data_IF_285865389864
#
_entry.id   IF_285865389864
#
_cell.length_a   1.000
_cell.length_b   1.000
_cell.length_c   1.000
_cell.angle_alpha   90.00
_cell.angle_beta   90.00
_cell.angle_gamma   90.00
#
_symmetry.space_group_name_H-M   'P 1'
#
loop_
_entity.id
_entity.type
_entity.pdbx_description
1 polymer ?
#
# COMPACT_ATOMS: atom_id res chain seq x y z
N UNK A 1 12.49 3.53 -1.70
CA UNK A 1 11.26 2.46 -1.44
C UNK A 1 10.55 3.25 -0.88
N UNK A 2 8.65 2.77 -0.67
CA UNK A 2 8.24 3.17 0.15
C UNK A 2 8.38 2.71 1.85
N UNK A 3 8.16 2.82 2.75
CA UNK A 3 9.17 2.81 3.79
C UNK A 3 6.74 3.60 5.17
N UNK A 4 6.61 2.42 5.44
CA UNK A 4 5.31 2.44 6.95
C UNK A 4 6.48 2.45 7.64
N UNK A 5 5.45 3.96 8.45
CA UNK A 5 6.36 4.21 9.66
C UNK A 5 4.58 3.89 10.52
N UNK A 6 4.58 2.26 10.99
CA UNK A 6 3.72 1.97 12.38
C UNK A 6 4.11 2.40 12.99
N UNK A 7 3.49 3.33 13.64
CA UNK A 7 3.57 3.34 15.32
C UNK A 7 2.65 2.34 15.68
N UNK A 8 2.46 1.07 16.10
CA UNK A 8 1.42 0.17 16.63
C UNK A 8 1.28 1.25 17.94
N UNK A 9 0.37 1.79 17.99
CA UNK A 9 -0.26 2.42 19.31
C UNK A 9 -0.37 1.17 19.85
N UNK A 10 -0.70 -0.26 19.80
CA UNK A 10 -1.08 -1.34 20.29
C UNK A 10 -0.12 -2.28 20.92
N UNK A 11 1.46 -1.77 20.78
CA UNK A 11 2.28 -2.63 21.62
C UNK A 11 2.96 -1.21 22.10
N UNK A 12 3.19 -1.60 23.50
CA UNK A 12 3.96 -0.39 24.58
C UNK A 12 4.19 -1.56 25.77
N UNK A 13 5.92 -2.24 25.09
CA UNK A 13 6.82 -2.76 26.27
C UNK A 13 6.23 -2.38 27.51
N UNK A 14 6.43 -2.70 28.54
CA UNK A 14 6.36 -2.63 30.23
C UNK A 14 7.74 -2.58 30.94
N UNK A 15 7.96 -1.57 31.17
CA UNK A 15 9.33 -1.64 31.88
C UNK A 15 9.05 -1.86 33.28
N UNK A 16 10.53 -1.99 34.31
CA UNK A 16 9.91 -2.00 35.84
C UNK A 16 9.65 -0.42 36.44
N UNK A 17 8.44 -1.09 37.37
CA UNK A 17 7.61 -0.07 37.88
C UNK A 17 6.21 0.25 36.98
N UNK A 18 5.96 -0.62 35.90
CA UNK A 18 4.81 -0.55 35.21
C UNK A 18 4.76 0.87 34.07
N UNK A 19 5.46 1.07 33.81
CA UNK A 19 5.99 2.48 32.54
C UNK A 19 5.37 1.54 31.53
N UNK A 20 5.02 2.04 30.74
CA UNK A 20 4.73 1.41 28.93
C UNK A 20 5.37 2.41 28.53
N UNK A 21 6.28 2.09 26.98
CA UNK A 21 7.15 2.80 26.09
C UNK A 21 6.23 2.46 24.67
N UNK A 22 5.55 3.67 24.41
CA UNK A 22 4.99 3.43 22.63
C UNK A 22 6.45 3.03 21.66
N UNK A 23 6.34 2.10 21.33
CA UNK A 23 6.61 1.34 20.26
C UNK A 23 6.63 1.52 18.63
N UNK A 24 7.31 2.13 18.26
CA UNK A 24 7.51 2.80 16.69
C UNK A 24 8.73 2.28 15.68
N UNK A 25 8.62 1.02 14.70
CA UNK A 25 8.89 0.42 13.82
C UNK A 25 8.93 0.91 12.64
N UNK A 26 9.65 1.62 12.01
CA UNK A 26 10.07 1.37 10.71
C UNK A 26 9.78 0.53 9.61
N UNK A 27 8.71 0.02 9.09
CA UNK A 27 8.30 -1.33 8.57
C UNK A 27 8.57 -0.37 7.29
N UNK A 28 8.59 -2.09 6.18
CA UNK A 28 8.43 -1.39 4.89
C UNK A 28 8.25 -2.61 3.80
N UNK A 29 8.52 -3.05 2.53
CA UNK A 29 8.76 -4.03 1.64
C UNK A 29 9.89 -4.20 0.99
N UNK A 30 10.38 -5.07 0.82
CA UNK A 30 11.58 -5.54 -0.04
C UNK A 30 10.41 -5.67 -1.78
N UNK A 31 12.28 -5.93 -2.73
CA UNK A 31 11.83 -6.33 -3.88
C UNK A 31 10.23 -7.65 -4.36
N UNK A 32 10.67 -8.08 -2.47
CA UNK A 32 9.91 -9.75 -3.40
C UNK A 32 8.61 -9.48 -2.46
N UNK A 33 7.73 -8.44 -2.14
CA UNK A 33 6.91 -7.70 -1.17
C UNK A 33 6.40 -8.28 0.05
N UNK A 34 8.00 -9.17 0.89
CA UNK A 34 8.01 -9.10 2.01
C UNK A 34 8.07 -8.18 2.94
N UNK A 35 7.73 -8.65 4.12
CA UNK A 35 7.84 -7.36 5.17
C UNK A 35 9.17 -7.40 5.54
N UNK A 36 9.62 -5.79 5.57
CA UNK A 36 10.91 -5.68 6.45
C UNK A 36 11.13 -4.49 7.21
N UNK A 37 11.92 -4.86 8.32
CA UNK A 37 11.84 -3.69 9.33
C UNK A 37 13.26 -3.07 9.21
N UNK A 38 12.88 -1.69 8.83
CA UNK A 38 14.57 -0.96 8.55
C UNK A 38 14.68 -0.43 10.11
N UNK A 39 14.19 -0.43 10.88
CA UNK A 39 14.37 -0.08 12.40
C UNK A 39 13.45 0.01 13.48
N UNK A 40 13.70 0.69 14.60
CA UNK A 40 12.56 0.79 15.91
C UNK A 40 12.98 1.69 16.62
N UNK A 41 12.22 2.60 17.40
CA UNK A 41 12.59 3.04 18.68
C UNK A 41 11.45 2.67 20.19
N UNK A 42 11.77 3.18 20.95
CA UNK A 42 11.01 3.50 22.12
C UNK A 42 10.90 4.36 22.91
N UNK A 43 9.73 5.25 22.80
CA UNK A 43 9.68 6.59 22.94
C UNK A 43 8.97 6.63 24.80
N UNK A 44 9.41 7.92 24.76
CA UNK A 44 8.87 8.01 26.17
C UNK A 44 7.97 8.70 26.30
N UNK A 45 7.25 9.75 25.00
CA UNK A 45 5.28 9.86 25.03
C UNK A 45 5.45 9.58 23.72
N UNK A 46 3.95 10.28 23.00
CA UNK A 46 3.85 10.50 22.15
C UNK A 46 3.52 11.68 21.58
N UNK A 47 4.52 13.15 21.78
CA UNK A 47 4.46 14.33 21.96
C UNK A 47 4.72 14.62 19.93
N UNK A 48 5.24 15.63 19.66
CA UNK A 48 5.32 16.47 18.05
C UNK A 48 7.29 16.04 18.13
N UNK A 49 7.59 17.00 19.24
CA UNK A 49 8.96 16.71 19.79
C UNK A 49 9.82 15.41 19.99
N UNK A 50 9.04 14.13 20.28
CA UNK A 50 9.45 12.68 20.14
C UNK A 50 9.57 12.60 18.95
N UNK A 51 8.53 12.76 18.21
CA UNK A 51 8.37 11.89 16.72
C UNK A 51 8.80 13.02 15.88
N UNK A 52 9.49 14.15 16.20
CA UNK A 52 10.55 15.09 15.07
C UNK A 52 12.08 14.20 15.74
N UNK A 53 12.11 13.98 16.72
CA UNK A 53 13.51 13.50 17.00
C UNK A 53 13.32 11.88 16.14
N UNK A 54 12.54 11.34 16.59
CA UNK A 54 12.68 9.91 15.75
C UNK A 54 12.49 10.05 14.18
N UNK A 55 11.51 10.45 13.66
CA UNK A 55 12.19 11.07 12.39
C UNK A 55 13.40 11.42 11.81
N UNK A 56 14.11 12.72 12.13
CA UNK A 56 15.28 13.12 12.01
C UNK A 56 16.60 12.12 12.54
N UNK A 57 16.26 11.04 13.48
CA UNK A 57 17.40 9.91 13.63
C UNK A 57 16.91 8.57 12.72
N UNK A 58 16.00 8.12 12.31
CA UNK A 58 15.80 7.76 11.37
C UNK A 58 16.34 7.88 9.81
N UNK A 59 15.83 9.33 9.22
CA UNK A 59 16.65 9.99 8.42
C UNK A 59 18.01 10.28 8.48
N UNK A 60 18.66 10.31 9.51
CA UNK A 60 20.07 10.16 9.57
C UNK A 60 20.55 8.41 9.41
N UNK A 61 19.93 7.77 9.72
CA UNK A 61 20.33 6.44 9.59
C UNK A 61 20.19 5.72 8.28
N UNK A 62 19.45 6.47 7.24
CA UNK A 62 19.32 6.25 5.87
C UNK A 62 19.76 7.13 5.02
N UNK A 63 20.99 7.71 5.66
CA UNK A 63 21.63 8.44 4.97
C UNK A 63 21.31 9.78 4.52
N UNK A 64 19.98 10.30 4.92
CA UNK A 64 19.76 11.83 4.14
C UNK A 64 18.46 11.52 3.52
N UNK A 65 18.27 10.19 3.08
CA UNK A 65 17.43 9.61 1.90
C UNK A 65 15.76 9.53 2.59
N UNK A 66 15.27 10.59 2.47
CA UNK A 66 13.80 10.70 3.00
C UNK A 66 12.98 9.18 1.95
N UNK A 67 11.89 8.56 2.52
CA UNK A 67 10.87 8.13 2.05
C UNK A 67 10.38 8.60 1.03
N UNK A 68 9.93 7.86 -0.08
CA UNK A 68 8.68 8.50 -1.08
C UNK A 68 7.16 8.69 -0.63
N UNK A 69 7.01 7.33 0.25
CA UNK A 69 5.53 7.74 0.57
C UNK A 69 5.66 6.89 2.39
N UNK A 70 4.89 7.72 3.22
CA UNK A 70 5.04 7.48 4.55
C UNK A 70 3.97 6.95 5.19
N UNK A 71 3.23 5.76 5.63
CA UNK A 71 2.38 5.39 6.29
C UNK A 71 2.09 5.70 7.74
N UNK A 72 1.00 6.18 8.06
CA UNK A 72 1.16 6.39 10.09
C UNK A 72 0.15 6.24 10.49
N UNK A 73 -0.61 6.09 11.82
CA UNK A 73 -1.84 5.95 12.01
C UNK A 73 -2.83 7.38 11.95
N UNK A 74 -3.36 7.93 12.40
CA UNK A 74 -4.12 8.88 12.44
C UNK A 74 -4.01 9.86 13.66
N UNK A 75 -2.33 9.71 13.98
CA UNK A 75 -2.30 10.78 15.47
C UNK A 75 -1.87 12.67 14.57
N UNK A 76 -2.05 13.53 14.92
CA UNK A 76 -1.56 14.96 14.94
C UNK A 76 -0.52 15.17 15.24
N UNK A 77 0.26 14.52 16.14
CA UNK A 77 1.61 14.81 16.61
C UNK A 77 2.55 14.14 15.83
N UNK A 78 2.01 13.23 15.13
CA UNK A 78 3.12 12.61 13.87
C UNK A 78 2.92 13.35 12.53
N UNK A 79 1.51 13.42 12.35
CA UNK A 79 1.65 14.52 10.94
C UNK A 79 2.14 15.91 11.05
N UNK A 80 2.27 16.57 12.75
CA UNK A 80 3.06 17.77 12.09
C UNK A 80 4.79 17.41 12.17
N UNK A 81 4.80 16.22 13.05
CA UNK A 81 6.26 16.14 13.12
C UNK A 81 7.39 15.37 11.46
N UNK A 82 6.38 14.86 10.70
CA UNK A 82 6.02 14.66 9.32
C UNK A 82 6.39 15.58 8.39
N UNK A 83 5.55 16.80 8.64
CA UNK A 83 6.12 17.77 7.70
C UNK A 83 6.69 19.04 8.17
N UNK A 84 7.27 18.80 9.28
CA UNK A 84 8.61 18.68 9.87
C UNK A 84 10.26 18.59 9.28
N UNK A 85 9.69 17.02 9.44
CA UNK A 85 11.35 16.56 9.61
C UNK A 85 11.58 16.02 8.16
N UNK A 86 10.62 15.53 7.30
CA UNK A 86 9.99 15.17 6.33
C UNK A 86 9.41 15.44 4.77
N UNK A 87 9.94 16.84 4.56
CA UNK A 87 8.50 17.57 3.74
C UNK A 87 8.53 17.17 2.18
N UNK A 88 10.08 16.28 2.09
CA UNK A 88 9.58 15.82 0.51
C UNK A 88 8.52 14.46 0.36
N UNK A 89 8.38 13.66 1.51
CA UNK A 89 7.82 12.84 1.65
C UNK A 89 6.18 12.65 1.50
N UNK A 90 5.38 12.16 0.97
CA UNK A 90 4.07 11.57 0.89
C UNK A 90 3.28 11.15 1.88
N UNK A 91 3.02 11.90 2.68
CA UNK A 91 2.31 11.43 3.80
C UNK A 91 0.50 10.87 3.83
N UNK A 92 0.53 9.47 4.19
CA UNK A 92 -0.52 8.75 4.04
C UNK A 92 -1.21 8.19 5.21
N UNK A 93 -2.52 7.67 5.81
CA UNK A 93 -3.25 6.95 6.94
C UNK A 93 -2.48 5.40 6.37
N UNK A 94 -2.56 4.25 6.75
CA UNK A 94 -2.07 3.45 6.85
C UNK A 94 -3.67 2.69 7.81
N UNK A 95 -3.93 2.49 6.53
CA UNK A 95 -5.17 1.42 6.20
C UNK A 95 -5.73 0.46 7.15
N UNK A 96 -4.34 -0.65 7.67
CA UNK A 96 -4.57 -1.82 8.89
C UNK A 96 -4.90 -0.74 9.75
N UNK A 97 -4.17 0.31 10.62
CA UNK A 97 -4.77 1.14 11.69
C UNK A 97 -6.21 1.85 11.18
N UNK A 98 -6.84 1.99 10.10
CA UNK A 98 -7.92 2.62 9.79
C UNK A 98 -9.35 1.64 10.49
N UNK A 99 -8.98 0.16 9.55
CA UNK A 99 -9.37 -1.09 9.89
C UNK A 99 -10.02 -1.71 11.56
N UNK A 100 -8.06 -1.52 12.19
CA UNK A 100 -8.09 -1.95 13.93
C UNK A 100 -8.93 -0.91 14.69
N UNK A 101 -9.18 0.60 14.22
CA UNK A 101 -9.83 1.61 14.98
C UNK A 101 -11.54 1.29 14.53
N UNK A 102 -11.77 0.76 13.53
CA UNK A 102 -13.37 0.76 12.96
C UNK A 102 -14.46 0.06 14.53
N UNK A 103 -13.89 -0.66 14.96
CA UNK A 103 -14.31 -1.66 15.99
C UNK A 103 -14.33 -0.06 17.76
N UNK A 104 -13.38 0.27 17.73
CA UNK A 104 -13.32 1.62 18.81
C UNK A 104 -14.64 2.49 18.68
N UNK A 105 -14.82 3.20 17.35
CA UNK A 105 -15.97 3.80 16.95
C UNK A 105 -17.12 3.43 16.33
N UNK A 106 -17.27 2.29 16.29
CA UNK A 106 -18.48 1.43 15.57
C UNK A 106 -18.99 0.45 15.88
N UNK A 107 -18.46 0.32 17.50
CA UNK A 107 -18.36 -1.09 18.41
C UNK A 107 -20.12 -1.60 18.01
N UNK A 108 -21.29 -0.45 17.86
CA UNK A 108 -22.60 -1.08 17.95
C UNK A 108 -23.17 -1.17 16.55
N UNK A 109 -22.22 -1.07 15.49
CA UNK A 109 -22.81 -1.53 13.96
C UNK A 109 -22.24 -2.63 14.31
N UNK A 110 -20.69 -3.21 14.52
CA UNK A 110 -20.24 -4.08 14.64
C UNK A 110 -20.77 -5.37 15.17
N UNK A 111 -21.19 -5.59 16.06
CA UNK A 111 -21.93 -6.09 17.22
C UNK A 111 -23.21 -6.56 16.26
N UNK A 112 -23.84 -5.39 15.63
CA UNK A 112 -25.53 -5.68 15.46
C UNK A 112 -25.69 -6.27 13.62
N UNK A 113 -24.24 -5.86 13.15
CA UNK A 113 -24.17 -6.12 11.65
C UNK A 113 -22.90 -7.24 11.30
N UNK A 114 -23.24 -8.43 11.19
CA UNK A 114 -21.93 -9.52 10.93
C UNK A 114 -21.19 -9.41 9.55
N UNK A 115 -22.20 -8.34 8.87
CA UNK A 115 -20.92 -7.91 7.24
C UNK A 115 -20.66 -6.82 7.26
N UNK A 116 -20.68 -6.08 8.22
CA UNK A 116 -20.89 -4.83 8.32
C UNK A 116 -18.68 -4.41 8.04
N UNK A 117 -17.90 -5.40 8.76
CA UNK A 117 -16.42 -5.40 8.74
C UNK A 117 -16.03 -5.46 7.51
N UNK A 118 -16.78 -6.81 6.64
CA UNK A 118 -16.30 -6.83 5.44
C UNK A 118 -16.84 -5.86 4.45
N UNK A 119 -17.90 -5.53 4.59
CA UNK A 119 -18.23 -4.21 3.50
C UNK A 119 -17.35 -3.13 3.21
N UNK A 120 -16.96 -2.68 5.08
CA UNK A 120 -15.84 -1.27 5.04
C UNK A 120 -14.51 -1.68 4.56
N UNK A 121 -14.28 -3.18 4.75
CA UNK A 121 -12.82 -3.20 3.99
C UNK A 121 -12.89 -3.34 2.70
N UNK A 122 -13.84 -3.77 1.90
CA UNK A 122 -14.12 -4.09 0.85
C UNK A 122 -14.32 -2.27 0.06
N UNK A 123 -15.07 -1.75 0.96
CA UNK A 123 -15.17 -0.38 0.33
C UNK A 123 -13.80 0.58 0.52
N UNK A 124 -12.87 0.35 1.18
CA UNK A 124 -11.54 0.74 1.53
C UNK A 124 -10.46 0.65 0.51
N UNK A 125 -10.45 -1.02 0.49
CA UNK A 125 -9.33 -1.78 -0.56
C UNK A 125 -9.86 -1.62 -1.85
N UNK A 126 -10.97 -1.52 -2.42
CA UNK A 126 -11.54 -1.95 -3.29
C UNK A 126 -11.73 -1.15 -4.46
N UNK A 127 -12.07 0.93 -4.08
CA UNK A 127 -12.12 1.75 -5.23
C UNK A 127 -11.19 2.00 -5.83
N UNK A 128 -11.39 1.94 -7.40
CA UNK A 128 -10.55 1.59 -8.25
C UNK A 128 -10.70 3.46 -8.66
N UNK A 129 -10.96 4.09 -8.16
CA UNK A 129 -11.62 5.68 -9.49
C UNK A 129 -12.18 6.15 -8.11
N UNK A 130 -12.00 7.44 -7.79
CA UNK A 130 -13.07 8.45 -7.13
C UNK A 130 -14.63 8.20 -7.18
N UNK A 131 -15.13 8.25 -8.48
CA UNK A 131 -16.41 7.97 -8.89
C UNK A 131 -16.53 6.72 -8.01
N UNK A 132 -16.00 5.03 -8.15
CA UNK A 132 -16.37 4.10 -7.66
C UNK A 132 -16.37 4.23 -6.17
N UNK A 133 -15.07 5.19 -5.59
CA UNK A 133 -15.01 5.01 -3.92
C UNK A 133 -16.14 6.01 -3.85
N UNK A 134 -16.49 7.06 -3.92
CA UNK A 134 -17.57 7.75 -3.61
C UNK A 134 -18.82 6.88 -3.60
N UNK A 135 -19.15 6.02 -4.49
CA UNK A 135 -20.47 5.24 -4.72
C UNK A 135 -20.56 4.52 -3.58
N UNK A 136 -19.17 3.65 -3.90
CA UNK A 136 -19.32 2.70 -2.63
C UNK A 136 -19.21 3.24 -0.90
N UNK A 137 -18.44 4.18 -0.60
CA UNK A 137 -18.22 4.83 0.82
C UNK A 137 -20.07 5.48 0.87
N UNK A 138 -20.96 6.18 -0.10
CA UNK A 138 -22.16 6.46 0.03
C UNK A 138 -23.22 5.45 0.54
N UNK A 139 -23.09 4.15 -0.57
CA UNK A 139 -23.36 3.24 -0.27
C UNK A 139 -23.45 2.72 1.02
N UNK A 140 -22.02 2.33 1.33
CA UNK A 140 -21.80 2.16 2.98
C UNK A 140 -22.46 2.66 3.69
N UNK A 141 -22.28 4.15 4.31
CA UNK A 141 -22.87 5.07 5.26
C UNK A 141 -24.38 4.73 4.77
N UNK A 142 -25.10 4.64 4.08
CA UNK A 142 -26.27 5.03 4.06
C UNK A 142 -27.37 3.57 4.17
N UNK A 143 -26.41 2.42 4.02
CA UNK A 143 -26.86 1.64 4.50
C UNK A 143 -27.09 0.81 5.31
N UNK A 144 -25.71 1.66 6.58
CA UNK A 144 -25.66 0.97 7.81
C UNK A 144 -26.05 2.68 8.68
N UNK A 145 -26.87 3.03 8.25
CA UNK A 145 -27.50 4.59 8.63
C UNK A 145 -26.38 5.12 9.52
N UNK A 146 -25.38 5.70 8.45
CA UNK A 146 -23.61 6.42 9.89
C UNK A 146 -23.79 7.70 9.34
N UNK A 147 -24.52 7.86 8.83
CA UNK A 147 -24.33 9.51 7.77
C UNK A 147 -24.29 10.67 8.74
N UNK A 148 -24.26 10.69 10.54
CA UNK A 148 -24.25 11.38 11.70
C UNK A 148 -22.96 10.79 12.59
N UNK A 149 -22.24 9.95 11.88
CA UNK A 149 -21.15 9.70 12.67
C UNK A 149 -19.84 10.27 12.43
N UNK A 150 -19.38 11.24 13.52
CA UNK A 150 -18.35 12.40 13.45
C UNK A 150 -17.10 11.64 12.89
N UNK A 151 -16.49 10.25 13.87
CA UNK A 151 -15.50 9.72 13.21
C UNK A 151 -15.25 9.18 11.62
N UNK A 152 -16.26 8.81 10.95
CA UNK A 152 -16.65 8.82 9.17
C UNK A 152 -16.73 9.82 8.66
N UNK A 153 -16.88 11.27 9.43
CA UNK A 153 -17.00 12.50 8.79
C UNK A 153 -16.02 12.68 8.79
N UNK A 154 -14.94 12.69 9.76
CA UNK A 154 -13.38 13.24 9.89
C UNK A 154 -12.87 12.01 9.14
N UNK A 155 -12.80 11.00 8.79
CA UNK A 155 -12.06 10.08 7.89
C UNK A 155 -11.85 10.96 6.45
N UNK A 156 -13.54 10.33 5.98
CA UNK A 156 -13.84 10.73 4.82
C UNK A 156 -13.36 12.35 4.28
N UNK A 157 -13.17 13.39 5.22
CA UNK A 157 -12.85 14.51 4.78
C UNK A 157 -11.38 14.73 4.64
N UNK A 158 -10.44 14.04 5.07
CA UNK A 158 -9.33 13.38 4.78
C UNK A 158 -8.79 12.39 4.14
N UNK A 159 -9.76 11.79 3.10
CA UNK A 159 -9.99 10.59 2.17
C UNK A 159 -8.93 10.68 1.36
N UNK A 160 -8.23 11.62 0.93
CA UNK A 160 -7.09 11.75 0.07
C UNK A 160 -5.95 11.50 0.61
N UNK A 161 -5.61 11.15 2.04
CA UNK A 161 -4.63 10.85 3.03
C UNK A 161 -4.73 9.31 2.71
N UNK A 162 -5.72 8.38 2.62
CA UNK A 162 -5.76 7.14 2.35
C UNK A 162 -6.74 6.08 1.56
N UNK A 163 -7.57 7.23 1.02
CA UNK A 163 -8.70 6.22 -0.14
C UNK A 163 -7.11 5.91 -1.39
N UNK A 164 -7.56 4.71 -1.98
CA UNK A 164 -6.59 4.65 -2.61
C UNK A 164 -6.57 5.16 -4.19
N UNK A 165 -8.22 5.26 -4.47
CA UNK A 165 -8.25 6.61 -5.66
C UNK A 165 -7.58 7.45 -5.75
N UNK A 166 -6.79 8.06 -4.79
CA UNK A 166 -5.77 9.25 -4.09
C UNK A 166 -4.23 8.91 -4.33
N UNK A 167 -4.29 7.73 -4.29
CA UNK A 167 -3.05 7.42 -4.25
C UNK A 167 -1.99 7.55 -5.61
N UNK A 168 -1.51 8.96 -5.60
CA UNK A 168 -0.34 9.28 -5.99
C UNK A 168 1.18 9.04 -6.25
N UNK A 169 1.44 8.45 -5.75
CA UNK A 169 2.34 8.37 -5.05
C UNK A 169 3.26 6.52 -4.93
N UNK A 170 4.43 5.93 -4.95
CA UNK A 170 4.63 4.62 -5.25
C UNK A 170 4.52 4.35 -3.74
N UNK A 171 3.02 3.67 -3.44
CA UNK A 171 2.72 2.70 -1.91
C UNK A 171 3.20 1.39 -2.55
N UNK A 172 3.50 0.48 -2.99
CA UNK A 172 3.62 -0.57 -3.16
C UNK A 172 2.71 -1.32 -2.62
N UNK A 173 3.02 -2.76 -2.18
CA UNK A 173 1.61 -3.68 -1.19
C UNK A 173 0.88 -3.08 -0.38
N UNK A 174 1.97 -1.90 0.17
CA UNK A 174 0.86 -1.56 2.18
C UNK A 174 -0.36 -0.77 1.74
N UNK A 175 -1.14 -0.57 0.46
CA UNK A 175 -2.20 -0.21 0.65
C UNK A 175 -3.43 -1.73 0.72
N UNK A 176 -2.59 -2.70 0.45
CA UNK A 176 -3.74 -4.35 0.05
C UNK A 176 -3.97 -4.66 1.05
N UNK A 177 -5.03 -5.30 0.98
CA UNK A 177 -5.63 -6.03 2.09
C UNK A 177 -4.45 -7.17 2.36
N UNK A 178 -3.89 -8.18 1.59
CA UNK A 178 -2.88 -8.84 1.76
C UNK A 178 -1.33 -8.32 2.93
N UNK A 179 -1.52 -6.86 2.64
CA UNK A 179 -0.67 -6.43 3.87
C UNK A 179 -0.81 -6.30 4.81
N UNK A 180 -2.22 -5.85 5.02
CA UNK A 180 -2.93 -5.90 6.52
C UNK A 180 -3.13 -7.10 7.25
N UNK A 181 -3.30 -8.20 6.18
CA UNK A 181 -3.45 -9.59 7.09
C UNK A 181 -1.78 -9.79 7.14
N UNK A 182 -0.52 -9.71 6.71
CA UNK A 182 1.05 -9.81 6.85
C UNK A 182 1.51 -8.98 8.23
N UNK A 183 0.80 -7.73 8.59
CA UNK A 183 0.93 -6.83 9.56
C UNK A 183 0.60 -7.59 10.64
N UNK A 184 -0.81 -7.91 10.70
CA UNK A 184 -1.72 -8.47 11.82
C UNK A 184 -1.16 -10.01 11.88
N UNK A 185 -0.34 -10.80 11.19
CA UNK A 185 0.27 -11.86 11.87
C UNK A 185 1.24 -11.95 12.26
N UNK A 186 2.02 -10.86 11.80
CA UNK A 186 3.63 -10.32 11.94
C UNK A 186 3.37 -9.98 14.05
N UNK A 187 2.81 -8.91 14.04
CA UNK A 187 2.22 -8.55 15.37
C UNK A 187 1.82 -9.31 15.89
N UNK A 188 1.02 -10.40 16.01
CA UNK A 188 -0.06 -11.68 16.27
C UNK A 188 1.54 -12.43 16.81
N UNK A 189 2.03 -12.96 16.35
CA UNK A 189 3.93 -13.87 16.43
C UNK A 189 4.54 -13.53 17.27
N UNK A 190 4.40 -12.48 17.16
CA UNK A 190 5.82 -11.59 17.64
C UNK A 190 5.92 -11.22 18.81
N UNK A 191 4.55 -10.21 19.21
CA UNK A 191 3.98 -9.20 19.82
C UNK A 191 2.68 -8.73 20.45
N UNK A 192 1.99 -9.89 20.13
CA UNK A 192 0.37 -9.92 20.63
C UNK A 192 0.30 -9.96 22.29
N UNK A 193 0.94 -9.94 22.96
CA UNK A 193 0.80 -10.42 24.80
C UNK A 193 1.87 -8.59 24.93
N UNK A 194 1.69 -8.31 26.39
CA UNK A 194 2.02 -7.44 27.29
C UNK A 194 3.63 -8.17 27.37
N UNK A 195 4.64 -7.85 26.82
CA UNK A 195 6.03 -8.51 27.40
C UNK A 195 6.57 -7.48 28.25
N UNK A 196 7.42 -7.98 29.10
CA UNK A 196 8.36 -7.25 29.62
C UNK A 196 9.47 -6.60 28.77
N UNK A 197 10.01 -5.13 29.00
CA UNK A 197 10.74 -4.90 27.81
C UNK A 197 12.24 -5.87 27.50
N UNK A 198 12.71 -6.53 28.20
CA UNK A 198 13.53 -7.50 27.80
C UNK A 198 13.02 -8.63 27.30
N UNK A 199 12.11 -9.00 27.51
CA UNK A 199 11.43 -10.39 26.40
C UNK A 199 11.07 -9.46 25.27
N UNK A 200 10.73 -8.57 25.32
CA UNK A 200 10.23 -7.56 23.75
C UNK A 200 11.68 -7.15 23.08
N UNK A 201 12.38 -7.11 23.38
CA UNK A 201 13.47 -6.89 22.45
C UNK A 201 14.73 -8.09 22.08
N UNK A 202 14.30 -8.93 22.67
CA UNK A 202 14.76 -10.35 22.29
C UNK A 202 13.58 -10.73 20.90
N UNK A 203 12.54 -10.95 21.05
CA UNK A 203 11.40 -11.12 20.70
C UNK A 203 11.33 -10.12 18.75
N UNK A 204 11.68 -8.90 19.02
CA UNK A 204 11.60 -8.27 18.04
C UNK A 204 13.24 -8.48 17.64
N UNK A 205 14.16 -8.90 17.86
CA UNK A 205 15.86 -9.74 16.89
C UNK A 205 15.45 -10.72 16.82
N UNK A 206 14.54 -11.48 17.11
CA UNK A 206 14.39 -12.79 16.40
C UNK A 206 13.73 -12.44 14.95
N UNK A 207 12.69 -11.61 15.32
CA UNK A 207 11.89 -10.76 14.37
C UNK A 207 12.35 -10.53 13.08
N UNK A 208 13.23 -9.77 13.49
CA UNK A 208 14.27 -9.06 12.37
C UNK A 208 15.02 -10.45 12.18
N UNK A 209 15.63 -10.99 12.65
CA UNK A 209 16.53 -12.37 11.80
C UNK A 209 16.11 -12.72 10.96
N UNK A 210 14.85 -13.17 11.13
CA UNK A 210 13.64 -14.45 10.14
C UNK A 210 13.44 -13.79 8.94
N UNK A 211 12.95 -12.50 9.23
CA UNK A 211 12.43 -11.39 7.93
C UNK A 211 13.53 -11.21 7.27
N UNK A 212 14.92 -11.11 7.56
CA UNK A 212 16.14 -11.10 6.66
C UNK A 212 16.85 -12.67 6.46
N UNK A 213 16.17 -13.86 6.97
CA UNK A 213 16.43 -15.03 6.63
C UNK A 213 15.64 -14.85 4.90
N UNK A 214 14.53 -14.90 5.13
CA UNK A 214 13.40 -15.03 4.62
C UNK A 214 13.21 -14.50 3.03
N UNK A 215 13.76 -13.09 3.36
CA UNK A 215 14.49 -12.18 2.40
C UNK A 215 15.80 -12.84 1.26
N UNK A 216 16.73 -13.28 1.64
CA UNK A 216 18.29 -14.19 1.97
C UNK A 216 17.31 -15.27 0.85
N UNK A 217 16.28 -16.29 1.49
CA UNK A 217 16.05 -17.08 0.16
C UNK A 217 15.50 -16.85 -0.96
N UNK A 218 14.43 -15.81 -0.95
CA UNK A 218 13.73 -15.71 -2.09
C UNK A 218 14.73 -14.98 -2.94
N UNK A 219 15.43 -14.30 -2.69
CA UNK A 219 16.64 -13.48 -3.26
C UNK A 219 17.88 -14.76 -3.88
N UNK A 220 17.78 -16.01 -3.52
CA UNK A 220 19.19 -16.76 -3.97
C UNK A 220 17.82 -17.42 -4.66
N UNK A 221 16.29 -17.90 -4.82
CA UNK A 221 15.47 -18.31 -5.71
C UNK A 221 15.43 -17.66 -7.53
N UNK A 222 15.25 -16.26 -6.79
CA UNK A 222 14.87 -15.42 -7.52
C UNK A 222 16.40 -15.51 -8.61
N UNK A 223 17.40 -15.39 -8.17
CA UNK A 223 18.68 -15.18 -8.76
C UNK A 223 18.72 -16.50 -9.47
N UNK A 224 18.27 -18.25 -9.19
CA UNK A 224 18.56 -19.24 -9.68
C UNK A 224 17.41 -19.51 -10.36
N UNK A 225 16.82 -19.38 -11.02
CA UNK A 225 15.44 -19.83 -11.20
C UNK A 225 14.95 -18.16 -12.37
N UNK A 226 14.30 -18.63 -13.48
CA UNK A 226 13.52 -17.55 -14.24
C UNK A 226 12.32 -18.49 -13.96
N UNK A 227 10.96 -16.67 -13.67
CA UNK A 227 9.73 -16.97 -14.22
C UNK A 227 9.30 -18.22 -15.18
N UNK A 228 8.40 -18.90 -14.86
CA UNK A 228 8.01 -20.09 -16.17
C UNK A 228 7.05 -19.23 -17.03
N UNK A 229 7.50 -18.67 -18.06
CA UNK A 229 6.35 -17.53 -18.76
C UNK A 229 5.10 -18.56 -19.27
N UNK A 230 4.16 -17.90 -19.34
CA UNK A 230 2.99 -17.51 -19.53
C UNK A 230 2.97 -18.37 -21.53
N UNK A 231 3.13 -17.66 -21.90
CA UNK A 231 3.75 -17.39 -23.59
C UNK A 231 5.07 -16.75 -23.96
N UNK A 232 5.78 -17.05 -24.94
CA UNK A 232 6.97 -16.61 -25.51
C UNK A 232 6.60 -15.52 -26.64
N UNK A 233 6.43 -14.08 -25.74
CA UNK A 233 6.95 -12.99 -25.95
C UNK A 233 7.10 -11.97 -25.62
N UNK A 234 7.78 -10.56 -26.35
CA UNK A 234 8.88 -9.94 -25.75
C UNK A 234 8.48 -8.93 -24.65
N UNK A 235 6.90 -8.70 -24.06
CA UNK A 235 6.84 -8.37 -23.11
C UNK A 235 6.50 -9.02 -21.79
N UNK A 236 6.58 -10.14 -21.94
CA UNK A 236 6.28 -11.00 -20.95
C UNK A 236 7.91 -11.51 -20.38
N UNK A 237 8.94 -11.36 -21.41
CA UNK A 237 10.50 -12.00 -21.67
C UNK A 237 11.12 -10.78 -20.93
N UNK A 238 10.79 -9.53 -21.72
CA UNK A 238 11.43 -8.09 -20.44
C UNK A 238 10.80 -8.06 -19.06
N UNK A 239 9.68 -8.34 -18.82
CA UNK A 239 9.35 -8.18 -17.30
C UNK A 239 9.53 -9.69 -16.40
N UNK A 240 10.24 -10.44 -16.83
CA UNK A 240 10.29 -11.53 -16.55
C UNK A 240 11.73 -11.52 -15.84
N UNK A 241 13.00 -10.64 -16.86
CA UNK A 241 13.94 -10.05 -16.71
C UNK A 241 14.29 -8.63 -15.97
N UNK A 242 13.75 -7.87 -15.84
CA UNK A 242 13.41 -7.03 -15.02
C UNK A 242 12.94 -7.12 -13.35
N UNK A 243 11.75 -7.88 -13.32
CA UNK A 243 11.14 -8.05 -12.09
C UNK A 243 11.95 -9.30 -11.72
N UNK A 244 11.82 -9.10 -9.89
CA UNK A 244 10.81 -10.55 -9.27
C UNK A 244 10.71 -11.26 -9.41
N UNK A 245 10.53 -13.09 -9.16
CA UNK A 245 9.51 -13.66 -9.47
C UNK A 245 8.31 -13.25 -9.12
N UNK A 246 8.18 -12.73 -7.88
CA UNK A 246 6.86 -12.03 -7.18
C UNK A 246 6.26 -10.98 -7.70
N UNK A 247 6.83 -10.14 -8.41
CA UNK A 247 6.65 -9.08 -8.81
C UNK A 247 5.56 -9.54 -10.94
N UNK A 248 7.01 -10.21 -10.99
CA UNK A 248 6.44 -10.94 -12.64
C UNK A 248 5.57 -11.65 -12.81
N UNK A 249 4.99 -12.58 -11.02
CA UNK A 249 3.69 -13.30 -11.23
C UNK A 249 2.07 -12.18 -11.13
N UNK A 250 2.68 -11.07 -10.82
CA UNK A 250 1.45 -10.07 -10.55
C UNK A 250 1.01 -9.15 -11.93
N UNK A 251 2.44 -9.11 -12.99
CA UNK A 251 2.12 -8.55 -13.73
C UNK A 251 1.95 -9.64 -14.71
N UNK A 252 2.32 -10.97 -14.71
CA UNK A 252 1.52 -12.09 -15.45
C UNK A 252 -0.02 -11.91 -15.21
N UNK A 253 -0.52 -12.12 -14.35
CA UNK A 253 -2.39 -11.78 -13.78
C UNK A 253 -2.64 -10.64 -14.46
N UNK A 254 -2.00 -9.33 -14.11
CA UNK A 254 -2.69 -8.54 -15.00
C UNK A 254 -2.49 -8.65 -16.52
N UNK A 255 -1.82 -9.23 -17.10
CA UNK A 255 -1.58 -9.76 -18.63
C UNK A 255 -2.68 -10.19 -18.72
N UNK A 256 -2.80 -11.38 -17.87
CA UNK A 256 -3.93 -12.70 -18.31
C UNK A 256 -5.23 -11.71 -18.14
N UNK A 257 -5.60 -10.63 -17.24
CA UNK A 257 -6.82 -10.22 -17.40
C UNK A 257 -7.02 -9.03 -18.47
N UNK A 258 -6.09 -8.69 -19.04
CA UNK A 258 -6.21 -7.21 -19.97
C UNK A 258 -7.26 -8.13 -21.35
N UNK A 259 -7.06 -9.83 -21.28
CA UNK A 259 -8.11 -10.52 -22.18
C UNK A 259 -9.84 -10.22 -22.70
N UNK A 260 -10.19 -10.00 -20.52
CA UNK A 260 -11.26 -9.55 -20.26
C UNK A 260 -11.65 -8.22 -20.77
N UNK A 261 -10.86 -7.85 -20.97
CA UNK A 261 -11.21 -5.99 -21.19
C UNK A 261 -11.93 -5.99 -22.20
N UNK A 262 -12.39 -4.73 -22.48
CA UNK A 262 -12.77 -4.10 -23.56
C UNK A 262 -12.34 -2.66 -23.88
N UNK A 263 -12.08 -2.23 -25.10
CA UNK A 263 -10.68 -0.96 -25.05
C UNK A 263 -11.97 -0.09 -26.35
N UNK A 264 -12.55 0.86 -25.83
CA UNK A 264 -13.27 1.48 -26.54
C UNK A 264 -12.65 3.19 -26.56
N UNK A 265 -12.17 3.71 -28.16
CA UNK A 265 -11.02 5.12 -28.30
C UNK A 265 -12.31 5.96 -27.78
N UNK A 266 -11.95 6.97 -26.73
CA UNK A 266 -12.55 7.94 -26.34
C UNK A 266 -12.45 9.53 -27.08
N UNK A 267 -11.19 9.51 -27.54
CA UNK A 267 -10.38 10.82 -28.24
C UNK A 267 -9.31 10.95 -28.75
N UNK A 268 -8.85 11.96 -29.18
CA UNK A 268 -7.63 12.10 -29.53
C UNK A 268 -7.47 13.62 -29.37
N UNK A 269 -6.05 13.97 -28.52
CA UNK A 269 -5.34 15.38 -28.21
C UNK A 269 -4.03 15.48 -28.56
N UNK A 270 -3.94 15.90 -30.06
CA UNK A 270 -2.95 15.91 -30.33
C UNK A 270 -2.05 14.40 -30.91
N UNK A 271 -1.14 14.08 -29.91
CA UNK A 271 -0.28 12.81 -30.19
C UNK A 271 -1.20 11.91 -28.70
N UNK A 272 -2.04 12.35 -28.07
CA UNK A 272 -2.18 11.86 -27.19
C UNK A 272 -3.68 11.38 -27.57
N UNK A 273 -3.85 9.85 -27.23
CA UNK A 273 -4.99 9.02 -27.48
C UNK A 273 -5.71 8.53 -26.22
N UNK A 274 -6.89 8.86 -26.15
CA UNK A 274 -7.73 8.21 -25.08
C UNK A 274 -8.74 7.24 -25.20
N UNK A 275 -8.38 6.07 -24.10
CA UNK A 275 -9.38 4.65 -24.67
C UNK A 275 -10.00 4.54 -23.00
N UNK A 276 -11.32 4.24 -23.12
CA UNK A 276 -11.95 3.46 -21.51
C UNK A 276 -11.72 2.34 -22.00
N UNK A 277 -11.24 1.69 -21.04
CA UNK A 277 -10.67 -0.02 -20.74
C UNK A 277 -11.94 -0.24 -19.77
N UNK A 278 -13.12 -1.47 -20.42
CA UNK A 278 -14.00 -1.50 -19.17
C UNK A 278 -13.74 -2.94 -19.14
N UNK A 279 -13.90 -3.64 -17.93
CA UNK A 279 -14.16 -4.85 -17.35
C UNK A 279 -15.85 -5.31 -17.44
N UNK A 280 -16.31 -6.03 -18.29
CA UNK A 280 -17.50 -6.30 -18.52
C UNK A 280 -18.55 -7.23 -16.95
N UNK A 281 -17.54 -8.11 -16.53
CA UNK A 281 -17.85 -8.35 -15.11
C UNK A 281 -17.69 -7.86 -13.78
N UNK A 282 -17.44 -6.47 -13.82
CA UNK A 282 -16.68 -5.57 -12.57
C UNK A 282 -17.09 -4.31 -12.59
N UNK A 283 -18.54 -4.08 -13.61
CA UNK A 283 -18.66 -2.72 -13.65
C UNK A 283 -17.81 -1.50 -13.17
N UNK A 284 -16.29 -1.73 -13.84
CA UNK A 284 -15.27 -0.95 -13.56
C UNK A 284 -14.74 -0.75 -14.73
N UNK A 285 -14.15 0.69 -14.94
CA UNK A 285 -13.38 1.07 -16.16
C UNK A 285 -12.40 2.14 -15.82
N UNK A 286 -11.15 2.27 -16.16
CA UNK A 286 -10.35 2.78 -16.94
C UNK A 286 -10.15 3.81 -17.77
N UNK A 287 -10.19 4.81 -17.41
CA UNK A 287 -9.42 5.91 -18.74
C UNK A 287 -8.00 5.65 -18.56
N UNK A 288 -7.25 5.71 -20.32
CA UNK A 288 -5.52 5.33 -20.34
C UNK A 288 -5.74 5.80 -21.49
N UNK A 289 -4.76 6.72 -21.16
CA UNK A 289 -3.86 7.85 -22.05
C UNK A 289 -2.67 7.00 -22.46
N UNK A 290 -2.69 7.09 -24.03
CA UNK A 290 -1.16 7.01 -24.49
C UNK A 290 -0.72 8.19 -25.74
N UNK A 291 0.78 8.52 -25.39
CA UNK A 291 0.88 9.31 -25.99
C UNK A 291 2.09 8.83 -27.17
N UNK A 292 1.66 9.07 -28.36
CA UNK A 292 2.24 8.23 -29.80
C UNK A 292 4.34 8.68 -29.83
N UNK A 293 4.13 9.86 -29.37
CA UNK A 293 5.35 11.16 -29.65
C UNK A 293 6.61 10.52 -28.49
N UNK A 294 5.86 9.91 -27.46
CA UNK A 294 7.11 9.15 -26.32
C UNK A 294 6.81 8.09 -25.86
N UNK A 295 5.89 7.59 -26.86
CA UNK A 295 5.27 5.47 -26.17
C UNK A 295 4.81 5.70 -24.71
N UNK A 296 4.18 6.98 -23.78
CA UNK A 296 3.79 6.83 -22.91
C UNK A 296 2.68 6.30 -22.81
N UNK A 297 2.21 5.49 -21.35
CA UNK A 297 1.13 5.13 -20.85
C UNK A 297 0.79 5.39 -19.62
N UNK A 298 -0.13 6.16 -19.62
CA UNK A 298 -0.80 6.36 -17.95
C UNK A 298 -2.49 5.91 -18.14
N UNK A 299 -2.62 5.19 -16.92
CA UNK A 299 -4.05 4.89 -16.60
C UNK A 299 -4.67 5.56 -15.12
N UNK A 300 -5.79 6.17 -15.22
CA UNK A 300 -6.81 6.76 -14.62
C UNK A 300 -6.73 5.62 -13.00
N UNK A 301 -6.23 4.44 -12.88
CA UNK A 301 -6.50 3.30 -12.16
C UNK A 301 -4.99 3.66 -10.98
N UNK A 302 -4.45 4.32 -11.48
CA UNK A 302 -2.76 4.75 -10.94
C UNK A 302 -1.97 3.26 -10.44
N UNK A 303 -2.38 2.50 -11.26
CA UNK A 303 -1.80 1.52 -10.40
C UNK A 303 -0.11 0.75 -10.93
N UNK A 304 0.49 1.48 -12.00
CA UNK A 304 2.05 1.56 -12.31
C UNK A 304 2.38 2.96 -11.28
N UNK A 305 1.89 3.79 -10.90
CA UNK A 305 2.56 4.74 -10.08
C UNK A 305 2.25 3.83 -8.38
N UNK A 306 1.34 3.37 -8.07
CA UNK A 306 1.47 3.10 -7.03
C UNK A 306 2.20 1.67 -6.65
N UNK A 307 2.26 0.78 -7.40
CA UNK A 307 2.51 -0.53 -7.69
C UNK A 307 3.98 -0.80 -7.94
N UNK A 308 4.20 -0.30 -9.66
CA UNK A 308 5.44 0.12 -10.17
C UNK A 308 5.43 -1.16 -11.29
N UNK A 309 4.11 -1.56 -11.71
CA UNK A 309 4.07 -2.49 -12.94
C UNK A 309 2.82 -1.78 -13.41
N UNK A 310 2.46 -2.51 -14.94
CA UNK A 310 1.29 -1.87 -15.51
C UNK A 310 -0.29 -2.60 -15.53
N UNK A 311 -1.04 -2.28 -15.25
CA UNK A 311 -2.25 -2.68 -14.97
C UNK A 311 -2.96 -3.12 -16.70
N UNK A 312 -3.60 -4.34 -16.15
CA UNK A 312 -4.58 -5.10 -17.08
C UNK A 312 -5.38 -3.22 -18.54
N UNK A 313 -5.62 -2.67 -17.68
CA UNK A 313 -6.11 -1.51 -18.37
C UNK A 313 -4.88 -1.09 -19.43
N UNK A 314 -3.87 -0.65 -19.12
CA UNK A 314 -2.74 -0.02 -20.10
C UNK A 314 -2.07 -1.40 -20.95
N UNK A 315 -2.19 -2.41 -20.89
CA UNK A 315 -1.51 -3.55 -21.09
C UNK A 315 -2.77 -3.96 -22.23
N UNK A 316 -3.91 -3.77 -22.24
CA UNK A 316 -5.60 -3.12 -23.14
C UNK A 316 -4.85 -2.91 -24.21
N UNK A 317 -4.69 -1.56 -23.70
CA UNK A 317 -4.55 -0.32 -24.75
C UNK A 317 -2.86 -0.69 -25.71
N UNK A 318 -2.14 -0.80 -24.86
CA UNK A 318 -0.47 -1.63 -25.71
C UNK A 318 -0.64 -2.43 -26.90
N UNK A 319 -1.54 -3.50 -26.02
CA UNK A 319 -1.43 -4.51 -26.68
C UNK A 319 -2.61 -4.30 -28.39
N UNK A 320 -3.72 -3.57 -28.50
CA UNK A 320 -4.58 -3.42 -29.48
C UNK A 320 -3.41 -2.38 -30.19
N UNK A 321 -2.41 -1.84 -30.02
CA UNK A 321 -2.18 -0.51 -30.62
C UNK A 321 -0.99 -1.14 -31.07
N UNK A 322 -0.73 -2.37 -31.36
CA UNK A 322 0.60 -3.53 -31.51
C UNK A 322 1.66 -3.54 -31.03
N UNK A 323 2.01 -1.98 -29.89
CA UNK A 323 3.13 -2.52 -29.35
C UNK A 323 3.55 -3.23 -28.53
N UNK A 324 4.59 -3.73 -28.89
CA UNK A 324 5.34 -4.88 -28.68
C UNK A 324 6.57 -4.48 -27.62
N UNK A 325 6.12 -3.54 -26.84
CA UNK A 325 7.42 -3.18 -25.62
C UNK A 325 8.52 -3.93 -25.83
N UNK A 326 9.39 -3.43 -26.21
CA UNK A 326 10.85 -3.85 -26.31
C UNK A 326 11.93 -3.33 -25.20
N UNK A 327 11.32 -2.57 -24.22
CA UNK A 327 12.37 -2.13 -23.24
C UNK A 327 11.23 -1.22 -22.25
N UNK A 328 11.24 -2.45 -21.16
CA UNK A 328 10.73 -1.87 -19.88
C UNK A 328 11.83 -1.45 -18.97
N UNK A 329 13.04 -1.19 -19.43
CA UNK A 329 14.09 -0.67 -18.67
C UNK A 329 14.19 0.79 -19.22
N UNK A 330 14.56 1.29 -17.51
CA UNK A 330 14.85 2.55 -17.23
C UNK A 330 14.09 4.11 -17.57
N UNK A 331 13.15 4.32 -16.31
CA UNK A 331 12.23 5.25 -15.78
C UNK A 331 12.70 5.84 -14.38
#
# INVERSE_FOLDING_TARGET
>A
MPTLVTQSCLIQPTGQAGLTYPFAPFIGINHHKQIVIFGAALLLDETTESFVWLFKTFLAAMSARQPKTIFTDWCAAMSKAITISLPDTCHKLCLWHVVQNVPKHLNSVCSREPNFQKEFENCIYGGVSEDDFHKRWDNLISKYGLATNSWLKDLYAVREKWALAYCNSFCGTMTTKQWAESMDNLFKIHFYRKLPLSKFIMQYFKALVQLREDELVEDYESRQTKPVLLVDIPMLTEAAESYTRMVYMDFEYEYKSQLACLCEPVGTDGTVYTFKVSVPQKQSSGHVEFNLSNATVTCSCKKFESMGFLCMHALKVLNNNNILISHLGTY
#
